data_IF_545366748189
#
_entry.id   IF_545366748189
#
_cell.length_a   1.000
_cell.length_b   1.000
_cell.length_c   1.000
_cell.angle_alpha   90.00
_cell.angle_beta   90.00
_cell.angle_gamma   90.00
#
_symmetry.space_group_name_H-M   'P 1'
#
loop_
_entity.id
_entity.type
_entity.pdbx_description
1 polymer ?
#
# COMPACT_ATOMS: atom_id res chain seq x y z
N UNK A 1 21.20 -24.66 -25.59
CA UNK A 1 19.80 -23.97 -26.13
C UNK A 1 20.32 -23.01 -24.82
N UNK A 2 20.83 -22.07 -24.64
CA UNK A 2 21.11 -20.84 -24.15
C UNK A 2 20.49 -19.54 -24.29
N UNK A 3 20.36 -18.53 -23.09
CA UNK A 3 19.50 -16.95 -22.98
C UNK A 3 18.66 -16.37 -23.86
N UNK A 4 17.18 -17.13 -23.57
CA UNK A 4 16.05 -16.51 -24.15
C UNK A 4 15.44 -16.07 -23.12
N UNK A 5 15.90 -15.46 -21.82
CA UNK A 5 14.34 -14.69 -21.22
C UNK A 5 15.11 -13.58 -20.60
N UNK A 6 14.62 -12.56 -21.66
CA UNK A 6 13.99 -11.40 -21.61
C UNK A 6 13.26 -10.86 -20.94
N UNK A 7 13.39 -10.34 -19.54
CA UNK A 7 12.61 -9.49 -18.58
C UNK A 7 12.33 -8.36 -19.62
N UNK A 8 11.08 -8.64 -19.72
CA UNK A 8 10.08 -7.58 -20.43
C UNK A 8 9.14 -7.26 -19.86
N UNK A 9 9.10 -6.65 -18.44
CA UNK A 9 8.54 -5.57 -17.69
C UNK A 9 8.37 -4.59 -18.45
N UNK A 10 6.99 -3.82 -18.88
CA UNK A 10 6.64 -2.64 -19.81
C UNK A 10 6.49 -1.59 -18.29
N UNK A 11 6.11 -1.80 -17.19
CA UNK A 11 5.33 -1.38 -16.08
C UNK A 11 5.56 -2.17 -14.85
N UNK A 12 6.08 -1.63 -13.83
CA UNK A 12 6.54 -1.96 -12.77
C UNK A 12 6.28 -0.90 -11.71
N UNK A 13 5.22 -1.53 -10.59
CA UNK A 13 4.95 0.08 -9.55
C UNK A 13 5.43 -1.12 -7.88
N UNK A 14 5.74 -0.48 -7.31
CA UNK A 14 5.97 -1.24 -6.03
C UNK A 14 5.30 0.12 -4.73
N UNK A 15 4.24 -0.21 -4.31
CA UNK A 15 3.15 0.29 -3.31
C UNK A 15 3.88 -0.23 -2.00
N UNK A 16 3.33 0.74 -0.97
CA UNK A 16 3.76 0.49 0.10
C UNK A 16 2.29 0.68 0.86
N UNK A 17 1.69 -0.10 2.01
CA UNK A 17 0.10 0.29 2.53
C UNK A 17 0.78 0.46 3.94
N UNK A 18 0.06 0.53 4.99
CA UNK A 18 0.07 0.76 6.31
C UNK A 18 -0.77 -0.56 6.88
N UNK A 19 -0.93 -1.17 7.56
CA UNK A 19 -1.77 -1.94 8.22
C UNK A 19 -2.74 -1.29 8.66
N UNK A 20 -3.91 -1.12 8.41
CA UNK A 20 -5.28 -0.22 9.34
C UNK A 20 -5.04 -0.27 10.55
N UNK A 21 -5.03 0.91 11.15
CA UNK A 21 -5.37 0.71 12.76
C UNK A 21 -6.86 0.57 13.43
N UNK A 22 -7.48 -0.68 12.62
CA UNK A 22 -8.05 -1.54 13.43
C UNK A 22 -7.99 -2.74 12.76
N UNK A 23 -8.12 -3.77 14.03
CA UNK A 23 -8.04 -5.44 13.78
C UNK A 23 -8.81 -5.54 12.73
N UNK A 24 -8.35 -6.40 12.16
CA UNK A 24 -8.94 -7.51 11.25
C UNK A 24 -10.22 -8.10 11.82
N UNK A 25 -11.43 -8.04 11.47
CA UNK A 25 -12.63 -9.02 11.56
C UNK A 25 -13.48 -8.60 10.47
N UNK A 26 -14.02 -8.81 8.99
CA UNK A 26 -15.23 -8.89 8.17
C UNK A 26 -15.53 -10.54 8.69
N UNK A 27 -16.98 -10.74 8.87
CA UNK A 27 -17.80 -11.66 8.83
C UNK A 27 -18.41 -11.23 7.68
N UNK A 28 -18.41 -12.03 6.99
CA UNK A 28 -19.85 -11.80 5.68
C UNK A 28 -21.08 -12.85 6.18
N UNK A 29 -22.06 -12.35 6.62
CA UNK A 29 -23.32 -13.33 7.24
C UNK A 29 -24.33 -13.56 6.17
N UNK A 30 -24.13 -15.11 5.18
CA UNK A 30 -25.62 -14.71 4.24
C UNK A 30 -26.09 -15.87 5.23
N UNK A 31 -27.97 -14.98 5.02
CA UNK A 31 -29.32 -16.10 5.70
C UNK A 31 -29.73 -15.99 4.82
N UNK A 32 -30.23 -17.40 4.47
CA UNK A 32 -31.37 -17.96 3.69
C UNK A 32 -32.80 -17.97 4.25
N UNK A 33 -33.66 -18.11 4.21
CA UNK A 33 -35.08 -17.86 4.40
C UNK A 33 -36.02 -19.30 4.84
N UNK A 34 -36.13 -19.49 6.14
CA UNK A 34 -37.66 -19.76 6.47
C UNK A 34 -37.95 -19.59 7.99
N UNK A 35 -38.96 -18.97 8.29
CA UNK A 35 -39.73 -19.03 9.48
C UNK A 35 -39.55 -18.80 10.43
N UNK A 36 -39.63 -17.91 11.33
CA UNK A 36 -40.32 -17.78 12.56
C UNK A 36 -40.58 -16.35 13.32
N UNK A 37 -41.49 -15.82 13.32
CA UNK A 37 -41.56 -14.15 13.28
C UNK A 37 -41.13 -13.75 14.67
N UNK A 38 -41.37 -14.63 15.28
CA UNK A 38 -40.46 -14.27 16.74
C UNK A 38 -38.85 -14.03 16.45
N UNK A 39 -38.38 -15.35 16.22
CA UNK A 39 -37.14 -15.09 15.73
C UNK A 39 -36.69 -14.18 14.53
N UNK A 40 -37.22 -14.36 13.72
CA UNK A 40 -37.27 -12.29 12.73
C UNK A 40 -37.20 -11.43 13.38
N UNK A 41 -38.22 -10.98 14.71
CA UNK A 41 -38.06 -9.93 15.65
C UNK A 41 -37.07 -9.91 16.41
N UNK A 42 -36.19 -10.91 16.77
CA UNK A 42 -35.10 -10.83 17.70
C UNK A 42 -34.10 -10.56 17.15
N UNK A 43 -33.82 -11.46 15.67
CA UNK A 43 -32.96 -10.86 14.26
C UNK A 43 -33.38 -9.51 13.90
N UNK A 44 -33.89 -8.96 13.63
CA UNK A 44 -34.08 -7.56 13.87
C UNK A 44 -33.53 -6.86 14.94
N UNK A 45 -33.67 -7.08 15.77
CA UNK A 45 -32.78 -6.23 17.68
C UNK A 45 -31.31 -6.33 17.28
N UNK A 46 -30.66 -7.39 16.92
CA UNK A 46 -29.30 -8.02 16.59
C UNK A 46 -29.27 -7.22 15.37
N UNK A 47 -29.67 -7.00 14.36
CA UNK A 47 -29.02 -5.97 13.27
C UNK A 47 -29.24 -4.89 13.64
N UNK A 48 -30.16 -4.47 14.29
CA UNK A 48 -30.09 -2.64 14.91
C UNK A 48 -29.21 -2.95 15.53
N UNK A 49 -28.55 -3.72 16.59
CA UNK A 49 -26.99 -3.32 17.88
C UNK A 49 -25.95 -3.86 16.93
N UNK A 50 -26.15 -4.40 15.94
CA UNK A 50 -24.89 -4.74 15.01
C UNK A 50 -24.54 -3.91 14.10
N UNK A 51 -25.78 -2.50 13.32
CA UNK A 51 -25.33 -1.68 12.99
C UNK A 51 -25.21 -0.55 13.72
N UNK A 52 -25.86 -0.42 14.89
CA UNK A 52 -25.13 0.86 16.12
C UNK A 52 -23.97 0.74 16.01
N UNK A 53 -23.42 -0.87 16.72
CA UNK A 53 -21.90 -0.84 16.64
C UNK A 53 -21.10 -0.46 15.15
N UNK A 54 -21.38 -0.83 14.35
CA UNK A 54 -20.76 -0.69 13.04
C UNK A 54 -20.56 0.59 12.95
N UNK A 55 -21.80 1.42 13.43
CA UNK A 55 -21.25 2.75 13.23
C UNK A 55 -20.54 3.60 14.03
N UNK A 56 -20.56 3.30 15.40
CA UNK A 56 -19.55 3.66 16.60
C UNK A 56 -18.41 3.17 16.00
N UNK A 57 -18.07 1.95 15.30
CA UNK A 57 -16.64 2.15 14.78
C UNK A 57 -16.23 3.23 13.79
N UNK A 58 -17.08 2.88 12.80
CA UNK A 58 -17.08 4.33 11.59
C UNK A 58 -16.70 5.51 12.04
N UNK A 59 -17.11 6.11 13.80
CA UNK A 59 -17.69 6.93 14.11
C UNK A 59 -15.77 7.36 14.70
N UNK A 60 -15.57 6.16 15.39
CA UNK A 60 -14.25 5.99 16.25
C UNK A 60 -12.86 6.24 14.95
N UNK A 61 -12.88 5.41 13.87
CA UNK A 61 -11.95 5.38 12.76
C UNK A 61 -11.92 6.88 12.41
N UNK A 62 -13.33 7.46 12.38
CA UNK A 62 -13.06 9.08 11.58
C UNK A 62 -12.70 10.09 12.77
N UNK A 63 -12.85 9.92 13.87
CA UNK A 63 -12.04 10.50 14.80
C UNK A 63 -10.89 10.88 15.72
N UNK A 64 -10.20 9.71 14.68
CA UNK A 64 -8.49 9.52 14.66
C UNK A 64 -8.22 10.13 13.59
N UNK A 65 -8.69 11.00 13.01
CA UNK A 65 -8.25 11.64 11.70
C UNK A 65 -7.34 13.02 12.05
N UNK A 66 -6.21 13.36 11.67
CA UNK A 66 -5.89 14.52 12.15
C UNK A 66 -5.86 15.05 10.70
N UNK A 67 -5.55 16.50 10.39
CA UNK A 67 -5.03 16.95 9.35
C UNK A 67 -3.40 16.98 9.03
N UNK A 68 -2.63 16.24 8.92
CA UNK A 68 -1.78 15.79 9.03
C UNK A 68 -1.51 14.23 8.46
N UNK A 69 -2.37 13.67 7.37
CA UNK A 69 -2.36 12.54 6.93
C UNK A 69 -0.55 11.70 7.14
N UNK A 70 -0.14 10.44 7.62
CA UNK A 70 1.22 10.32 8.06
C UNK A 70 1.70 9.45 6.48
N UNK A 71 0.51 8.84 5.48
CA UNK A 71 0.51 8.13 4.63
C UNK A 71 -0.51 8.31 3.54
N UNK A 72 -0.48 7.58 2.26
CA UNK A 72 -1.58 7.65 1.69
C UNK A 72 -3.15 6.80 2.17
N UNK A 73 -2.88 5.93 3.16
CA UNK A 73 -3.81 5.32 3.82
C UNK A 73 -4.85 6.14 4.23
N UNK A 74 -3.69 6.69 5.56
CA UNK A 74 -4.42 7.98 6.18
C UNK A 74 -4.90 9.24 5.04
N UNK A 75 -4.37 9.56 3.89
CA UNK A 75 -5.32 10.52 3.42
C UNK A 75 -6.17 9.41 2.29
N UNK A 76 -6.36 8.35 1.86
CA UNK A 76 -7.91 7.69 1.39
C UNK A 76 -8.92 8.22 2.86
N UNK A 77 -8.60 7.51 3.58
CA UNK A 77 -9.64 6.88 4.91
C UNK A 77 -9.92 8.54 5.82
N UNK A 78 -8.83 8.86 5.80
CA UNK A 78 -9.19 10.76 6.61
C UNK A 78 -9.63 12.01 5.81
N UNK A 79 -9.04 11.66 4.20
CA UNK A 79 -9.17 13.03 3.68
C UNK A 79 -10.31 12.72 2.59
N UNK A 80 -10.78 11.28 2.58
CA UNK A 80 -12.27 10.92 1.36
C UNK A 80 -11.55 10.86 0.19
N UNK A 81 -10.12 11.15 -0.16
CA UNK A 81 -9.70 11.32 -1.58
C UNK A 81 -9.62 10.17 -2.21
N UNK A 82 -10.06 9.82 -2.87
CA UNK A 82 -10.25 8.89 -3.68
C UNK A 82 -9.68 8.45 -5.40
N UNK A 83 -8.84 10.10 -5.48
CA UNK A 83 -8.52 10.09 -6.86
C UNK A 83 -6.66 9.60 -6.78
N UNK A 84 -6.56 8.73 -7.44
CA UNK A 84 -4.69 8.81 -7.67
C UNK A 84 -3.88 10.19 -8.01
N UNK A 85 -2.76 10.42 -7.60
CA UNK A 85 -2.50 11.45 -7.49
C UNK A 85 -1.35 11.54 -6.53
N UNK A 86 -0.91 13.26 -6.46
CA UNK A 86 0.53 13.61 -5.71
C UNK A 86 -0.10 13.90 -4.24
N UNK A 87 0.51 13.89 -3.44
CA UNK A 87 -0.44 14.10 -2.38
C UNK A 87 0.95 14.63 -1.21
N UNK A 88 0.61 15.29 -0.19
CA UNK A 88 1.56 15.98 0.96
C UNK A 88 1.30 14.98 2.35
N UNK A 89 2.09 14.04 2.47
CA UNK A 89 1.79 13.48 3.85
C UNK A 89 2.81 13.87 4.77
N UNK A 90 2.67 13.39 6.37
CA UNK A 90 3.69 13.35 7.57
C UNK A 90 3.87 12.26 8.29
N UNK A 91 5.12 11.96 7.96
CA UNK A 91 5.13 10.11 8.39
C UNK A 91 5.82 10.96 9.72
N UNK A 92 5.46 9.78 10.60
CA UNK A 92 5.97 9.55 12.02
C UNK A 92 7.73 9.17 11.84
N UNK A 93 8.23 10.02 11.58
CA UNK A 93 9.55 9.68 11.75
C UNK A 93 10.75 10.67 12.19
N UNK A 94 11.61 9.79 13.01
CA UNK A 94 12.81 11.06 13.84
C UNK A 94 13.79 11.45 12.75
N UNK A 95 13.34 11.12 11.43
CA UNK A 95 14.51 11.91 9.56
C UNK A 95 13.82 12.24 9.64
N UNK A 96 11.75 12.93 9.39
CA UNK A 96 11.67 13.16 8.51
C UNK A 96 10.90 13.92 9.40
N UNK A 97 11.12 15.74 9.27
CA UNK A 97 10.22 16.74 10.42
C UNK A 97 9.37 17.67 9.41
N UNK A 98 9.42 17.69 7.87
CA UNK A 98 8.23 17.97 7.42
C UNK A 98 7.41 17.15 6.65
N UNK A 99 6.57 18.00 5.99
CA UNK A 99 5.46 17.89 4.79
C UNK A 99 6.43 17.07 3.79
N UNK A 100 6.29 15.71 3.28
CA UNK A 100 7.15 15.51 1.78
C UNK A 100 5.76 14.54 0.61
N UNK A 101 5.99 15.20 -0.32
CA UNK A 101 5.11 14.40 -0.93
C UNK A 101 5.32 13.49 -1.83
N UNK A 102 4.55 12.14 -2.38
CA UNK A 102 3.91 10.89 -2.46
C UNK A 102 3.24 10.81 -3.50
N UNK A 103 3.23 10.13 -4.46
CA UNK A 103 1.71 9.43 -5.05
C UNK A 103 1.46 8.50 -4.59
N UNK A 104 0.09 8.92 -4.37
CA UNK A 104 -1.02 7.72 -3.80
C UNK A 104 -1.90 7.37 -4.65
N UNK A 105 -1.53 5.95 -5.31
CA UNK A 105 -2.66 5.32 -5.78
C UNK A 105 -3.88 4.75 -4.33
N UNK A 106 -5.02 5.64 -4.81
CA UNK A 106 -5.80 5.43 -4.55
C UNK A 106 -7.29 4.44 -4.95
N UNK A 107 -7.04 3.35 -6.23
CA UNK A 107 -7.71 2.63 -6.98
C UNK A 107 -7.21 1.48 -7.06
N UNK A 108 -6.19 0.91 -7.14
CA UNK A 108 -5.56 -0.53 -6.84
C UNK A 108 -5.89 -1.03 -5.77
N UNK A 109 -6.51 -1.88 -5.66
CA UNK A 109 -7.18 -3.23 -4.48
C UNK A 109 -7.44 -2.05 -3.60
N UNK A 110 -8.43 -1.45 -3.56
CA UNK A 110 -9.52 -0.79 -2.62
C UNK A 110 -8.50 0.32 -2.29
N UNK A 111 -7.42 0.89 -2.64
CA UNK A 111 -6.72 1.96 -2.56
C UNK A 111 -5.51 2.33 -1.37
N UNK A 112 -5.31 3.61 -1.53
CA UNK A 112 -4.41 3.87 0.21
C UNK A 112 -2.86 3.59 -0.24
N UNK A 113 -2.88 3.46 -1.37
CA UNK A 113 -1.09 2.82 -1.63
C UNK A 113 -0.46 4.11 -1.82
N UNK A 114 0.99 4.22 -1.23
CA UNK A 114 2.05 5.02 -1.29
C UNK A 114 2.94 4.65 -2.35
N UNK A 115 3.13 4.86 -3.38
CA UNK A 115 4.06 4.47 -4.35
C UNK A 115 5.45 4.73 -3.87
N UNK A 116 6.57 3.32 -4.06
CA UNK A 116 7.42 3.62 -3.09
C UNK A 116 8.97 3.66 -4.60
N UNK A 117 8.23 2.90 -5.66
CA UNK A 117 9.13 2.58 -7.09
C UNK A 117 7.88 2.69 -8.04
N UNK A 118 8.31 3.46 -9.38
CA UNK A 118 7.46 3.15 -10.66
C UNK A 118 8.45 3.11 -11.78
N UNK A 119 8.66 2.23 -12.80
CA UNK A 119 9.09 1.75 -14.00
C UNK A 119 7.85 1.89 -14.86
N UNK A 120 8.18 2.72 -15.87
CA UNK A 120 7.31 2.74 -17.62
C UNK A 120 7.57 3.26 -18.67
N UNK A 121 7.37 3.37 -19.44
CA UNK A 121 7.70 3.40 -20.94
C UNK A 121 7.39 5.31 -20.94
N UNK A 122 8.37 6.08 -20.21
CA UNK A 122 8.90 7.61 -19.95
C UNK A 122 9.91 7.84 -20.61
N UNK A 123 10.40 7.21 -21.37
CA UNK A 123 11.60 7.69 -22.43
C UNK A 123 12.84 7.57 -21.74
N UNK A 124 12.94 7.13 -20.45
CA UNK A 124 14.44 6.77 -19.65
C UNK A 124 14.76 6.03 -20.46
N UNK A 125 16.48 6.03 -20.31
CA UNK A 125 17.27 5.29 -20.82
C UNK A 125 16.94 3.44 -20.11
N UNK A 126 17.60 2.77 -20.47
CA UNK A 126 17.90 1.25 -20.05
C UNK A 126 18.94 1.14 -18.52
N UNK A 127 19.40 1.74 -18.28
CA UNK A 127 20.50 2.12 -17.60
C UNK A 127 20.00 3.15 -16.23
N UNK A 128 18.62 3.76 -16.92
CA UNK A 128 18.48 5.10 -16.10
C UNK A 128 18.45 4.62 -14.08
N UNK A 129 18.12 3.36 -14.03
CA UNK A 129 18.15 2.92 -12.22
C UNK A 129 19.80 2.29 -12.09
N UNK A 130 20.57 2.17 -13.17
CA UNK A 130 21.81 2.16 -12.87
C UNK A 130 22.23 3.25 -11.91
N UNK A 131 22.28 3.58 -10.49
CA UNK A 131 22.50 4.17 -9.46
C UNK A 131 23.42 4.17 -8.42
N UNK A 132 24.53 4.77 -7.85
CA UNK A 132 25.31 4.86 -6.79
C UNK A 132 23.93 4.29 -5.54
N UNK A 133 25.15 4.40 -4.03
CA UNK A 133 24.47 4.16 -3.02
C UNK A 133 23.93 5.41 -2.23
N UNK A 134 23.92 6.47 -2.71
CA UNK A 134 23.91 7.94 -2.59
C UNK A 134 22.54 8.37 -2.87
N UNK A 135 22.26 7.79 -4.41
CA UNK A 135 21.20 7.84 -5.21
C UNK A 135 20.11 7.17 -4.53
N UNK A 136 20.26 6.15 -4.46
CA UNK A 136 19.48 4.81 -3.68
C UNK A 136 19.10 5.34 -2.36
N UNK A 137 19.46 5.47 -1.70
CA UNK A 137 19.58 6.13 -0.24
C UNK A 137 18.45 7.77 -0.06
N UNK A 138 18.91 8.80 -0.99
CA UNK A 138 18.13 10.25 -1.04
C UNK A 138 16.89 9.96 -2.08
N UNK A 139 17.12 9.09 -2.92
CA UNK A 139 15.70 8.95 -3.66
C UNK A 139 16.40 9.49 -5.40
N UNK A 140 15.68 9.41 -5.97
CA UNK A 140 16.02 10.18 -7.71
C UNK A 140 14.40 9.27 -8.47
N UNK A 141 14.26 10.61 -9.49
CA UNK A 141 13.62 10.43 -10.69
C UNK A 141 12.39 11.42 -10.07
N UNK A 142 11.13 11.02 -10.88
CA UNK A 142 10.06 12.23 -10.87
C UNK A 142 8.58 11.17 -10.37
N UNK A 143 8.23 11.86 -9.44
CA UNK A 143 7.27 10.87 -8.80
C UNK A 143 6.07 10.32 -9.42
N UNK A 144 5.50 11.14 -10.89
CA UNK A 144 4.66 10.93 -11.45
C UNK A 144 5.24 10.02 -13.01
N UNK A 145 6.25 9.62 -13.02
CA UNK A 145 7.09 8.85 -14.09
C UNK A 145 7.98 7.87 -13.16
N UNK A 146 9.18 7.46 -14.17
CA UNK A 146 10.00 6.40 -13.77
C UNK A 146 10.75 7.37 -11.77
N UNK A 147 10.62 6.34 -11.20
CA UNK A 147 11.34 7.05 -9.79
C UNK A 147 11.59 6.04 -9.18
N UNK A 148 12.52 6.02 -7.63
CA UNK A 148 13.01 5.83 -6.54
C UNK A 148 12.62 6.31 -5.35
N UNK A 149 11.71 6.30 -4.15
CA UNK A 149 11.48 7.12 -3.38
C UNK A 149 12.56 7.46 -2.56
N UNK A 150 13.91 6.25 -1.88
CA UNK A 150 14.28 6.83 -1.44
C UNK A 150 14.91 5.98 -0.06
N UNK A 151 15.71 5.41 0.28
CA UNK A 151 15.81 3.83 1.47
C UNK A 151 15.49 4.71 3.02
N UNK A 152 15.87 5.75 2.78
CA UNK A 152 15.99 6.67 4.34
C UNK A 152 14.09 6.98 4.35
N UNK A 153 13.38 7.11 3.18
CA UNK A 153 11.75 7.38 2.80
C UNK A 153 11.64 6.17 3.49
N UNK A 154 11.90 4.61 2.54
CA UNK A 154 11.31 3.65 2.70
C UNK A 154 11.04 3.47 4.33
N UNK A 155 12.66 3.56 4.66
CA UNK A 155 12.71 3.38 6.32
C UNK A 155 11.83 3.41 7.13
N UNK A 156 12.15 4.91 6.74
CA UNK A 156 11.28 5.78 7.95
C UNK A 156 9.16 5.65 7.73
N UNK A 157 8.94 5.34 6.67
CA UNK A 157 7.41 4.66 6.64
C UNK A 157 7.59 3.50 7.31
N UNK A 158 8.22 2.78 6.73
CA UNK A 158 7.75 1.18 6.83
C UNK A 158 8.60 0.36 8.91
N UNK A 159 8.92 1.83 9.18
CA UNK A 159 9.21 1.34 10.86
C UNK A 159 8.67 2.50 11.41
N UNK A 160 7.09 3.02 11.12
CA UNK A 160 6.65 4.05 11.76
C UNK A 160 5.07 2.80 12.41
N UNK A 161 4.76 2.26 11.82
CA UNK A 161 3.64 1.26 11.59
C UNK A 161 3.82 -0.20 10.98
N UNK A 162 3.31 -1.21 10.89
CA UNK A 162 3.44 -2.38 10.03
C UNK A 162 2.69 -1.96 8.22
N UNK A 163 3.70 -2.17 7.81
CA UNK A 163 3.44 -2.28 6.37
C UNK A 163 3.49 -3.21 5.61
N UNK A 164 2.32 -3.66 4.64
CA UNK A 164 2.29 -4.81 3.48
C UNK A 164 3.23 -3.99 2.33
N UNK A 165 3.34 -4.67 1.51
CA UNK A 165 4.14 -4.52 0.19
C UNK A 165 3.59 -4.79 -1.19
N UNK A 166 3.02 -4.56 -2.03
CA UNK A 166 2.43 -4.81 -3.58
C UNK A 166 3.37 -4.22 -4.26
N UNK A 167 3.56 -5.09 -5.56
CA UNK A 167 4.36 -5.21 -6.58
C UNK A 167 2.97 -5.44 -8.02
N UNK A 168 2.76 -4.52 -8.78
CA UNK A 168 2.04 -4.28 -9.82
C UNK A 168 2.78 -4.22 -11.05
N UNK A 169 2.75 -5.93 -12.03
CA UNK A 169 3.24 -6.38 -12.88
C UNK A 169 2.52 -6.36 -14.41
N UNK A 170 3.67 -5.56 -15.07
CA UNK A 170 2.74 -5.74 -16.69
C UNK A 170 3.88 -5.63 -17.80
N UNK A 171 3.76 -6.93 -18.36
CA UNK A 171 4.48 -7.26 -19.48
C UNK A 171 4.29 -6.46 -20.70
N UNK A 172 4.75 -6.49 -21.83
CA UNK A 172 5.21 -6.44 -23.40
C UNK A 172 3.59 -6.83 -23.85
N UNK A 173 2.96 -7.42 -23.54
CA UNK A 173 1.89 -8.58 -24.18
C UNK A 173 0.77 -7.72 -23.69
N UNK A 174 1.08 -6.73 -22.63
CA UNK A 174 -0.04 -6.29 -21.57
C UNK A 174 -0.61 -7.08 -20.27
N UNK A 175 0.15 -7.94 -20.88
CA UNK A 175 -0.55 -9.02 -19.49
C UNK A 175 -0.26 -8.07 -17.70
N UNK A 176 -0.92 -8.46 -16.93
CA UNK A 176 -0.88 -7.82 -15.47
C UNK A 176 -0.98 -8.69 -14.84
N UNK A 177 0.13 -8.76 -13.75
CA UNK A 177 0.51 -9.60 -12.67
C UNK A 177 0.80 -8.93 -11.37
N UNK A 178 0.12 -9.28 -10.10
CA UNK A 178 0.85 -9.09 -8.81
C UNK A 178 1.32 -9.64 -8.00
N UNK A 179 1.56 -9.39 -6.92
CA UNK A 179 2.65 -9.92 -5.90
C UNK A 179 1.64 -8.83 -4.83
N UNK A 180 1.96 -9.11 -3.22
CA UNK A 180 1.16 -8.81 -2.30
C UNK A 180 2.29 -10.06 -1.53
N UNK A 181 2.85 -8.67 -0.16
CA UNK A 181 3.33 -9.28 1.04
C UNK A 181 2.94 -8.32 1.76
N UNK A 182 2.00 -9.56 2.93
CA UNK A 182 1.82 -8.81 4.51
C UNK A 182 2.15 -8.10 5.39
N UNK A 183 3.66 -8.25 5.23
CA UNK A 183 4.98 -7.45 6.37
C UNK A 183 5.92 -7.15 5.15
N UNK A 184 6.26 -6.13 5.28
CA UNK A 184 7.32 -5.18 4.97
C UNK A 184 8.19 -4.17 5.45
N UNK A 185 9.48 -4.79 5.40
CA UNK A 185 10.30 -3.09 6.15
C UNK A 185 11.72 -3.78 5.83
N UNK A 186 12.28 -2.49 5.99
CA UNK A 186 14.37 -2.48 5.60
C UNK A 186 14.19 -1.88 6.79
N UNK A 187 15.31 -2.17 7.10
CA UNK A 187 16.37 -1.72 8.28
C UNK A 187 16.88 -0.73 8.30
N UNK A 188 17.72 -0.08 8.98
CA UNK A 188 18.21 1.56 8.90
C UNK A 188 19.36 1.25 8.15
N UNK A 189 20.45 2.68 7.77
CA UNK A 189 21.62 2.45 6.68
C UNK A 189 22.79 2.10 7.61
N UNK A 190 22.77 1.58 8.69
CA UNK A 190 23.74 0.84 9.59
C UNK A 190 23.92 -0.46 9.51
N UNK A 191 22.39 -1.28 9.28
CA UNK A 191 22.58 -2.29 8.94
C UNK A 191 22.08 -2.47 7.32
N UNK A 192 22.61 -1.53 6.34
CA UNK A 192 22.41 -1.39 4.86
C UNK A 192 21.03 -1.48 4.58
N UNK A 193 20.29 -1.32 5.02
CA UNK A 193 18.63 -0.96 4.68
C UNK A 193 17.83 -2.73 4.49
N UNK A 194 18.86 -3.69 5.05
CA UNK A 194 18.18 -5.20 5.41
C UNK A 194 17.07 -5.07 5.21
N UNK A 195 16.41 -6.31 3.98
CA UNK A 195 14.95 -6.42 3.52
C UNK A 195 14.70 -7.69 4.68
N UNK A 196 13.20 -7.12 5.40
CA UNK A 196 12.45 -8.16 6.09
C UNK A 196 11.30 -7.97 5.33
N UNK A 197 10.95 -9.57 4.37
CA UNK A 197 9.19 -9.32 4.21
C UNK A 197 8.72 -11.14 4.19
N UNK A 198 7.26 -10.95 4.41
CA UNK A 198 6.50 -12.19 4.60
C UNK A 198 5.22 -12.19 4.28
N UNK A 199 4.38 -13.34 4.29
CA UNK A 199 3.35 -13.62 3.91
C UNK A 199 2.81 -13.25 1.70
N UNK A 200 3.58 -13.56 1.49
CA UNK A 200 3.35 -14.00 0.24
C UNK A 200 1.98 -14.17 -0.36
N UNK A 201 1.17 -13.46 -1.22
CA UNK A 201 0.36 -14.20 -1.93
C UNK A 201 0.22 -13.46 -3.65
N UNK A 202 -0.77 -13.67 -4.51
CA UNK A 202 -0.70 -13.36 -6.02
C UNK A 202 -0.16 -14.14 -7.08
N UNK A 203 0.11 -13.59 -8.08
CA UNK A 203 -0.87 -14.45 -9.56
C UNK A 203 0.31 -14.70 -10.56
N UNK A 204 1.61 -13.83 -9.85
CA UNK A 204 3.22 -13.11 -10.63
C UNK A 204 3.84 -14.02 -10.24
N UNK A 205 3.56 -15.33 -8.97
CA UNK A 205 4.81 -16.01 -8.18
C UNK A 205 5.56 -15.47 -7.03
N UNK A 206 6.09 -16.13 -6.18
CA UNK A 206 7.05 -15.67 -5.14
C UNK A 206 8.23 -15.42 -5.68
N UNK A 207 8.85 -14.45 -5.64
CA UNK A 207 10.50 -14.31 -5.98
C UNK A 207 11.17 -13.51 -5.67
N UNK A 208 10.76 -12.69 -4.09
CA UNK A 208 10.99 -11.70 -3.37
C UNK A 208 11.18 -11.99 -2.12
N UNK A 209 11.02 -13.30 -1.75
CA UNK A 209 11.82 -14.22 -0.43
C UNK A 209 12.83 -14.91 -1.07
#
# INVERSE_FOLDING_TARGET
>A
MAFHIAFLLVTALMTIRSAACCSKQTCALSVTSQETDEMKSKLAEIINLSNEVAQSLKDAEQKTCNNRPEDCEAVYKCGGSTTSGVYSVWPRSRVVTTSIQVYCDMTTDGGGWTVIQRRGNFGRPIDYFYKDWKSYKEGFGEITQDFWMGNDLIYAFTNQMPYSLRFELMDLDGESRWALYDTFWIDSERHNYNLTVQGYSGNAGDSFT
#
